data_IF_467673850646
#
_entry.id   IF_467673850646
#
_cell.length_a   1.000
_cell.length_b   1.000
_cell.length_c   1.000
_cell.angle_alpha   90.00
_cell.angle_beta   90.00
_cell.angle_gamma   90.00
#
_symmetry.space_group_name_H-M   'P 1'
#
loop_
_entity.id
_entity.type
_entity.pdbx_description
1 polymer ?
#
# COMPACT_ATOMS: atom_id res chain seq x y z
N UNK A 1 20.92 0.57 4.64
CA UNK A 1 20.67 1.65 5.36
C UNK A 1 19.10 1.68 5.23
N UNK A 2 18.92 1.12 6.84
CA UNK A 2 17.37 0.66 7.00
C UNK A 2 16.21 1.40 7.11
N UNK A 3 16.20 2.22 5.86
CA UNK A 3 15.20 3.14 6.31
C UNK A 3 13.91 2.60 6.44
N UNK A 4 13.32 2.49 7.58
CA UNK A 4 11.86 2.40 7.81
C UNK A 4 10.71 2.37 7.29
N UNK A 5 10.55 0.62 7.36
CA UNK A 5 9.56 -0.22 6.82
C UNK A 5 7.77 0.47 6.71
N UNK A 6 7.47 1.34 7.61
CA UNK A 6 6.68 1.60 8.25
C UNK A 6 5.77 2.69 7.21
N UNK A 7 5.66 2.23 5.94
CA UNK A 7 5.07 3.04 4.97
C UNK A 7 3.40 3.10 5.42
N UNK A 8 2.94 4.80 5.16
CA UNK A 8 1.13 4.86 6.03
C UNK A 8 0.44 4.43 4.49
N UNK A 9 -0.96 4.69 4.76
CA UNK A 9 -1.51 4.11 3.27
C UNK A 9 -1.52 5.60 2.89
N UNK A 10 -1.32 6.78 3.59
CA UNK A 10 -0.90 8.11 2.64
C UNK A 10 0.60 8.16 1.98
N UNK A 11 1.83 7.52 2.23
CA UNK A 11 2.88 7.33 1.40
C UNK A 11 2.14 5.98 -0.09
N UNK A 12 1.56 5.54 0.05
CA UNK A 12 0.86 4.48 -1.29
C UNK A 12 0.19 5.14 -1.84
N UNK A 13 -0.94 5.99 -1.18
CA UNK A 13 -1.72 6.80 -2.44
C UNK A 13 -0.97 7.95 -2.60
N UNK A 14 -0.15 8.80 -2.01
CA UNK A 14 1.01 9.72 -2.84
C UNK A 14 1.29 9.08 -3.68
N UNK A 15 2.15 7.72 -3.71
CA UNK A 15 2.79 7.12 -4.46
C UNK A 15 2.01 7.06 -5.95
N UNK A 16 0.44 6.74 -5.67
CA UNK A 16 -0.23 6.41 -6.75
C UNK A 16 -1.07 7.59 -7.78
N UNK A 17 -1.29 8.73 -6.90
CA UNK A 17 -1.74 9.98 -7.27
C UNK A 17 -1.21 10.94 -7.38
N UNK A 18 -0.07 10.66 -6.69
CA UNK A 18 1.14 12.09 -6.98
C UNK A 18 0.41 13.35 -5.96
N UNK A 19 -0.47 12.83 -5.33
CA UNK A 19 -1.05 13.91 -4.20
C UNK A 19 -1.14 13.98 -3.34
N UNK A 20 -1.63 14.63 -1.71
CA UNK A 20 -1.57 13.75 -1.03
C UNK A 20 -3.31 14.07 -0.64
N UNK A 21 -3.66 12.66 0.36
CA UNK A 21 -5.09 12.75 0.42
C UNK A 21 -5.66 14.09 1.38
N UNK A 22 -7.33 14.56 0.80
CA UNK A 22 -8.05 15.69 1.16
C UNK A 22 -7.95 15.34 2.43
N UNK A 23 -8.98 16.11 3.20
CA UNK A 23 -9.13 15.52 4.73
C UNK A 23 -10.65 14.83 4.47
N UNK A 24 -12.19 14.89 3.78
CA UNK A 24 -12.62 14.36 3.33
C UNK A 24 -12.45 12.70 2.98
N UNK A 25 -11.23 13.17 1.80
CA UNK A 25 -10.95 11.79 1.49
C UNK A 25 -10.50 10.19 2.71
N UNK A 26 -9.68 10.88 3.23
CA UNK A 26 -8.91 10.58 4.54
C UNK A 26 -9.87 10.01 5.44
N UNK A 27 -10.76 10.67 5.82
CA UNK A 27 -12.13 10.67 6.82
C UNK A 27 -12.78 9.21 5.77
N UNK A 28 -13.20 9.21 4.75
CA UNK A 28 -14.34 8.52 3.94
C UNK A 28 -13.05 7.25 3.87
N UNK A 29 -12.08 7.21 3.61
CA UNK A 29 -11.03 5.64 3.22
C UNK A 29 -11.30 5.06 5.14
N UNK A 30 -10.82 6.21 6.10
CA UNK A 30 -10.75 5.44 7.36
C UNK A 30 -12.51 4.75 7.94
N UNK A 31 -13.37 5.63 6.96
CA UNK A 31 -15.04 4.59 7.58
C UNK A 31 -15.65 3.91 6.82
N UNK A 32 -14.71 3.61 5.66
CA UNK A 32 -14.78 1.88 4.84
C UNK A 32 -14.57 1.15 5.90
N UNK A 33 -15.41 -0.36 5.41
CA UNK A 33 -14.74 -1.56 6.05
C UNK A 33 -13.62 -1.92 5.78
N UNK A 34 -12.98 -2.94 6.14
CA UNK A 34 -11.57 -3.53 5.93
C UNK A 34 -11.76 -4.52 4.88
N UNK A 35 -12.54 -4.89 4.18
CA UNK A 35 -12.85 -5.05 2.80
C UNK A 35 -12.51 -4.48 2.17
N UNK A 36 -13.67 -3.07 2.13
CA UNK A 36 -13.52 -2.30 1.30
C UNK A 36 -12.07 -1.41 1.00
N UNK A 37 -11.39 -1.15 2.64
CA UNK A 37 -10.01 -0.61 2.21
C UNK A 37 -9.34 -1.54 1.62
N UNK A 38 -9.20 -3.10 1.83
CA UNK A 38 -7.87 -3.78 1.11
C UNK A 38 -8.57 -3.66 -0.47
N UNK A 39 -9.87 -3.58 -1.19
CA UNK A 39 -9.80 -3.12 -2.78
C UNK A 39 -9.28 -2.12 -2.60
N UNK A 40 -9.26 -0.72 -1.90
CA UNK A 40 -8.40 0.93 -2.72
C UNK A 40 -7.41 -0.10 -2.71
N UNK A 41 -6.43 -0.24 -1.02
CA UNK A 41 -4.81 -0.75 -1.32
C UNK A 41 -4.70 -1.62 -2.67
N UNK A 42 -5.28 -2.38 -3.28
CA UNK A 42 -4.83 -3.16 -4.00
C UNK A 42 -4.97 -2.19 -5.45
N UNK A 43 -6.17 -1.38 -5.78
CA UNK A 43 -6.51 -0.10 -6.57
C UNK A 43 -4.85 1.32 -7.41
N UNK A 44 -4.79 1.70 -5.64
CA UNK A 44 -3.34 2.43 -5.40
C UNK A 44 -2.34 1.80 -5.61
N UNK A 45 -1.98 0.50 -5.03
CA UNK A 45 -0.63 -0.09 -5.43
C UNK A 45 -0.41 -0.64 -7.41
N UNK A 46 -1.69 -1.45 -7.93
CA UNK A 46 -1.56 -1.10 -9.09
C UNK A 46 -1.18 0.45 -10.13
N UNK A 47 -1.94 1.33 -9.17
CA UNK A 47 -1.67 2.60 -9.89
C UNK A 47 0.06 3.31 -9.86
N UNK A 48 0.68 2.39 -8.74
CA UNK A 48 2.43 2.67 -8.82
C UNK A 48 2.70 2.07 -10.02
N UNK A 49 3.08 1.32 -10.92
CA UNK A 49 3.33 0.90 -11.77
C UNK A 49 4.50 -0.57 -11.13
N UNK A 50 3.94 -0.63 -10.12
CA UNK A 50 4.75 -2.02 -9.38
C UNK A 50 5.58 -1.41 -8.45
N UNK A 51 5.63 -0.45 -7.93
CA UNK A 51 6.87 0.60 -7.20
C UNK A 51 6.63 0.07 -5.80
N UNK A 52 5.20 -0.25 -6.01
CA UNK A 52 4.33 -0.93 -4.60
C UNK A 52 3.99 -2.70 -4.78
N UNK A 53 3.78 -3.22 -3.98
CA UNK A 53 3.27 -4.52 -4.32
C UNK A 53 2.20 -4.92 -2.89
N UNK A 54 1.28 -5.46 -3.16
CA UNK A 54 0.31 -5.89 -1.79
C UNK A 54 0.17 -7.31 -2.00
N UNK A 55 -0.42 -8.10 -0.53
CA UNK A 55 -0.62 -9.43 -0.64
C UNK A 55 -1.72 -9.49 0.80
N UNK A 56 -2.75 -10.70 0.14
CA UNK A 56 -3.85 -10.56 0.91
C UNK A 56 -3.71 -11.64 2.14
N UNK A 57 -3.57 -11.34 3.73
CA UNK A 57 -3.46 -12.24 4.49
C UNK A 57 -4.63 -12.27 5.30
N UNK A 58 -4.69 -13.86 5.33
CA UNK A 58 -6.02 -13.84 6.41
C UNK A 58 -5.10 -14.15 7.89
N UNK A 59 -6.19 -13.44 8.45
CA UNK A 59 -5.68 -13.43 10.18
C UNK A 59 -6.74 -14.52 10.99
N UNK A 60 -6.11 -14.81 11.96
CA UNK A 60 -7.20 -15.70 12.71
C UNK A 60 -8.19 -15.38 13.43
N UNK A 61 -8.70 -14.25 12.92
CA UNK A 61 -10.46 -13.83 13.23
C UNK A 61 -11.03 -13.99 11.94
N UNK A 62 -10.95 -14.69 11.02
CA UNK A 62 -11.05 -14.71 10.12
C UNK A 62 -11.47 -13.64 8.70
N UNK A 63 -10.46 -12.42 9.45
CA UNK A 63 -10.47 -11.45 8.19
C UNK A 63 -9.48 -10.96 7.95
N UNK A 64 -9.53 -10.70 6.51
CA UNK A 64 -8.54 -10.55 5.54
C UNK A 64 -8.44 -8.91 5.37
N UNK A 65 -6.69 -9.21 5.40
CA UNK A 65 -5.81 -7.58 5.63
C UNK A 65 -5.10 -7.36 4.23
N UNK A 66 -4.97 -6.82 2.97
CA UNK A 66 -3.61 -6.64 2.32
C UNK A 66 -2.71 -5.61 3.04
N UNK A 67 -2.04 -6.55 2.99
CA UNK A 67 -0.53 -5.59 3.53
C UNK A 67 0.59 -5.78 1.99
N UNK A 68 0.34 -4.44 2.22
CA UNK A 68 1.39 -3.43 1.25
C UNK A 68 3.13 -3.17 1.54
N UNK A 69 3.78 -3.28 0.84
CA UNK A 69 4.98 -3.18 0.75
C UNK A 69 5.75 -2.35 -0.25
N UNK A 70 6.71 -1.77 -0.29
CA UNK A 70 7.33 -0.65 -1.73
C UNK A 70 8.31 -1.90 -2.01
N UNK A 71 8.36 -2.32 -3.34
CA UNK A 71 9.42 -2.84 -3.99
C UNK A 71 10.51 -1.90 -4.23
N UNK A 72 11.68 -2.19 -3.31
CA UNK A 72 12.67 -1.48 -3.85
C UNK A 72 13.27 -2.10 -5.11
N UNK A 73 13.60 -0.97 -6.14
CA UNK A 73 13.93 -1.04 -7.20
C UNK A 73 15.17 -2.67 -7.19
N UNK A 74 14.77 -3.46 -8.07
CA UNK A 74 15.29 -5.08 -8.25
C UNK A 74 16.49 -4.62 -8.38
N UNK A 75 17.32 -4.75 -7.15
CA UNK A 75 18.87 -4.58 -7.10
C UNK A 75 19.26 -4.95 -8.28
N UNK A 76 20.02 -4.75 -9.31
CA UNK A 76 20.62 -5.15 -10.27
C UNK A 76 22.37 -4.63 -9.45
N UNK A 77 22.07 -6.29 -8.35
CA UNK A 77 23.56 -6.98 -7.68
C UNK A 77 23.88 -7.53 -8.93
N UNK A 78 24.46 -7.11 -10.06
CA UNK A 78 25.65 -7.27 -10.46
C UNK A 78 26.58 -8.42 -10.20
N UNK A 79 25.80 -9.26 -11.31
CA UNK A 79 27.18 -10.32 -10.90
C UNK A 79 28.57 -9.80 -11.14
N UNK A 80 29.62 -10.70 -10.03
CA UNK A 80 30.56 -10.82 -10.16
C UNK A 80 30.45 -12.33 -10.17
#
# INVERSE_FOLDING_TARGET
MSENCCFSFHDLFFAAQGRSWTEEERMSFSALSQEERNDEVRKLVAATDGRWVCEDRHWHDGVTYTAFWKTGTPSSATRP
#
